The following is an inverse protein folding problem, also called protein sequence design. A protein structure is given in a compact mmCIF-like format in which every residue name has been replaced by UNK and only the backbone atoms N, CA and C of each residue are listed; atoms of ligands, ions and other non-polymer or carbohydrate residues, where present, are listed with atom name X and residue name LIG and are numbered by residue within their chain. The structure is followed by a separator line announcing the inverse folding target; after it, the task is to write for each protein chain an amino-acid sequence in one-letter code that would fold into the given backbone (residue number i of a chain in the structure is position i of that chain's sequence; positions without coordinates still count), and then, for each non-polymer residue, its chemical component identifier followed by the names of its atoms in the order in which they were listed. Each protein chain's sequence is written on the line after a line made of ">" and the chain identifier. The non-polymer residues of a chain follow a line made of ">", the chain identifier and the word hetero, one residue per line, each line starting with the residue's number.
data_IF_633377658705
#
_entry.id   IF_633377658705
#
_cell.length_a   1.000
_cell.length_b   1.000
_cell.length_c   1.000
_cell.angle_alpha   90.00
_cell.angle_beta   90.00
_cell.angle_gamma   90.00
#
_symmetry.space_group_name_H-M   'P 1'
#
loop_
_entity.id
_entity.type
_entity.pdbx_description
1 polymer ?
#
# COMPACT_ATOMS: atom_id res chain seq x y z
N UNK A 1 14.59 7.81 -10.48
CA UNK A 1 14.20 7.75 -9.22
C UNK A 1 12.86 7.34 -9.18
N UNK A 2 12.75 5.98 -8.95
CA UNK A 2 11.71 5.86 -8.51
C UNK A 2 10.64 6.70 -7.81
N UNK A 3 9.29 6.43 -8.07
CA UNK A 3 8.61 7.29 -7.15
C UNK A 3 8.82 6.58 -5.42
N UNK A 4 8.51 5.13 -5.35
CA UNK A 4 8.83 4.60 -3.83
C UNK A 4 10.49 4.87 -3.52
N UNK A 5 11.38 5.34 -4.49
CA UNK A 5 12.70 5.56 -3.75
C UNK A 5 12.55 6.99 -3.21
N UNK A 6 11.50 8.03 -3.86
CA UNK A 6 11.85 8.89 -3.71
C UNK A 6 11.01 9.38 -2.12
N UNK A 7 10.09 8.44 -2.11
CA UNK A 7 8.93 8.30 -0.44
C UNK A 7 9.73 7.96 0.15
N UNK A 8 11.07 6.84 0.20
CA UNK A 8 11.78 6.06 1.38
C UNK A 8 12.63 7.50 1.80
N UNK A 9 12.95 7.97 1.04
CA UNK A 9 13.55 9.23 1.39
C UNK A 9 13.05 10.54 2.04
N UNK A 10 12.07 10.69 1.69
CA UNK A 10 11.06 11.66 2.66
C UNK A 10 10.68 11.06 3.78
N UNK A 11 10.65 9.82 4.01
CA UNK A 11 10.15 9.20 5.00
C UNK A 11 11.48 9.07 5.85
N UNK A 12 12.67 8.53 5.40
CA UNK A 12 13.72 8.74 6.36
C UNK A 12 14.28 10.03 7.22
N UNK A 13 14.21 11.42 6.54
CA UNK A 13 14.32 12.61 6.95
C UNK A 13 13.71 12.95 7.83
N UNK A 14 12.36 12.01 7.79
CA UNK A 14 11.32 13.04 8.26
C UNK A 14 11.78 12.43 10.16
N UNK A 15 11.35 13.32 10.94
CA UNK A 15 10.78 12.64 12.60
C UNK A 15 9.79 11.94 12.91
N UNK A 16 9.47 12.03 13.73
CA UNK A 16 8.47 10.90 14.39
C UNK A 16 7.20 11.49 13.75
N UNK A 17 6.92 12.86 14.37
CA UNK A 17 6.04 13.52 13.88
C UNK A 17 5.50 13.66 12.83
N UNK A 18 6.55 14.09 11.69
CA UNK A 18 6.67 14.45 10.43
C UNK A 18 5.73 12.98 9.57
N UNK A 19 6.83 12.18 10.41
CA UNK A 19 5.88 10.67 9.49
C UNK A 19 4.41 10.71 9.52
N UNK A 20 3.77 10.74 10.83
CA UNK A 20 2.77 11.40 11.28
C UNK A 20 2.24 11.59 10.44
N UNK A 21 2.07 13.59 9.95
CA UNK A 21 1.87 14.23 9.02
C UNK A 21 1.80 13.63 7.74
N UNK A 22 2.57 13.04 7.24
CA UNK A 22 2.63 12.74 6.01
C UNK A 22 2.05 11.30 5.49
N UNK A 23 1.38 10.57 6.76
CA UNK A 23 0.40 9.50 6.62
C UNK A 23 -0.82 9.85 6.25
N UNK A 24 -1.07 11.08 7.22
CA UNK A 24 -2.30 11.49 7.53
C UNK A 24 -2.14 12.70 6.11
N UNK A 25 -1.91 13.33 5.26
CA UNK A 25 -2.17 13.85 4.15
C UNK A 25 -2.18 12.68 3.22
N UNK A 26 -1.63 11.63 3.51
CA UNK A 26 -1.62 10.12 1.95
C UNK A 26 -3.38 10.03 2.67
N UNK A 27 -3.87 9.57 4.21
CA UNK A 27 -4.83 8.76 3.95
C UNK A 27 -6.39 9.93 3.07
N UNK A 28 -6.11 10.94 3.54
CA UNK A 28 -6.93 12.10 2.76
C UNK A 28 -7.08 11.99 1.17
N UNK A 29 -5.74 11.37 0.95
CA UNK A 29 -6.12 11.64 -0.41
C UNK A 29 -6.30 10.01 -1.46
N UNK A 30 -6.34 8.85 -0.52
CA UNK A 30 -7.04 7.85 -1.37
C UNK A 30 -8.03 7.38 -2.14
N UNK A 31 -7.68 7.57 -3.23
CA UNK A 31 -8.77 7.87 -4.41
C UNK A 31 -10.26 6.66 -3.99
N UNK A 32 -11.05 7.42 -4.24
CA UNK A 32 -12.78 6.59 -3.81
C UNK A 32 -12.57 5.04 -4.80
N UNK A 33 -13.52 4.02 -3.98
CA UNK A 33 -13.39 2.80 -4.42
C UNK A 33 -13.98 3.07 -5.72
N UNK A 34 -13.74 2.28 -6.79
CA UNK A 34 -14.77 2.34 -8.27
C UNK A 34 -16.45 1.54 -7.53
N UNK A 35 -17.06 1.78 -7.96
CA UNK A 35 -18.60 1.72 -8.03
C UNK A 35 -18.45 -0.46 -8.07
N UNK A 36 -17.69 -0.62 -9.13
CA UNK A 36 -17.55 -2.19 -9.58
C UNK A 36 -17.08 -2.68 -8.32
N UNK A 37 -16.24 -2.63 -7.35
CA UNK A 37 -15.81 -3.37 -6.29
C UNK A 37 -16.44 -3.11 -4.89
N UNK A 38 -17.62 -2.30 -5.04
CA UNK A 38 -18.38 -1.87 -3.51
C UNK A 38 -18.98 -3.23 -2.46
N UNK A 39 -19.89 -3.60 -3.93
CA UNK A 39 -20.88 -5.10 -3.61
C UNK A 39 -19.60 -6.37 -3.15
N UNK A 40 -18.42 -6.52 -3.68
CA UNK A 40 -17.72 -7.41 -3.54
C UNK A 40 -17.04 -6.92 -1.87
N UNK A 41 -16.57 -5.12 -1.48
CA UNK A 41 -16.00 -5.51 -0.87
C UNK A 41 -16.82 -5.64 0.76
N UNK A 42 -18.68 -5.52 0.17
CA UNK A 42 -19.74 -5.58 1.29
C UNK A 42 -19.53 -6.99 1.50
N UNK A 43 -19.03 -7.92 1.05
CA UNK A 43 -19.81 -9.02 0.93
C UNK A 43 -17.98 -9.98 1.99
N UNK A 44 -17.12 -9.12 1.69
CA UNK A 44 -15.38 -9.39 2.63
C UNK A 44 -14.51 -9.80 1.94
N UNK A 45 -14.64 -10.05 -0.03
CA UNK A 45 -13.56 -10.38 -0.33
C UNK A 45 -12.93 -9.02 -1.03
N UNK A 46 -11.72 -9.95 -1.18
CA UNK A 46 -10.06 -9.20 -1.68
C UNK A 46 -9.75 -8.32 0.08
N UNK A 47 -10.21 -8.87 1.34
CA UNK A 47 -9.74 -8.46 2.46
C UNK A 47 -8.52 -8.94 2.65
N UNK A 48 -7.48 -7.82 3.28
CA UNK A 48 -6.14 -8.93 4.03
C UNK A 48 -7.12 -8.98 5.56
N UNK A 49 -6.43 -10.49 5.85
CA UNK A 49 -7.00 -10.70 7.23
C UNK A 49 -6.06 -10.23 8.11
N UNK A 50 -4.86 -10.48 7.61
CA UNK A 50 -3.72 -9.94 9.12
C UNK A 50 -3.67 -8.43 9.51
N UNK A 51 -4.71 -7.54 8.94
CA UNK A 51 -4.41 -6.40 9.35
C UNK A 51 -6.18 -6.44 10.11
N UNK A 52 -5.99 -5.89 11.13
CA UNK A 52 -7.23 -5.16 12.26
C UNK A 52 -7.65 -4.43 11.64
N UNK A 53 -7.06 -3.79 11.20
CA UNK A 53 -8.44 -2.57 10.37
C UNK A 53 -8.46 -3.24 9.41
N UNK A 54 -9.99 -3.17 8.62
CA UNK A 54 -10.26 -3.41 7.28
C UNK A 54 -9.74 -2.89 6.29
N UNK A 55 -8.73 -3.79 5.85
CA UNK A 55 -8.31 -3.37 4.66
C UNK A 55 -8.36 -3.90 3.31
N UNK A 56 -8.98 -3.47 1.93
CA UNK A 56 -9.51 -4.40 0.88
C UNK A 56 -9.00 -4.04 -0.29
N UNK A 57 -8.18 -5.13 -1.00
CA UNK A 57 -7.44 -4.19 -2.10
C UNK A 57 -7.38 -5.34 -3.74
N UNK A 58 -7.52 -4.69 -4.65
CA UNK A 58 -7.35 -5.36 -6.08
C UNK A 58 -6.17 -4.83 -6.57
N UNK A 59 -5.79 -5.61 -7.35
CA UNK A 59 -4.64 -5.39 -8.29
C UNK A 59 -4.68 -5.91 -9.80
N UNK A 60 -4.65 -5.29 -10.85
CA UNK A 60 -4.58 -5.60 -11.65
C UNK A 60 -3.20 -4.92 -13.08
N UNK A 61 -3.03 -6.00 -13.48
CA UNK A 61 -2.19 -5.12 -14.55
C UNK A 61 -2.62 -5.31 -15.73
N UNK A 62 -2.42 -3.83 -16.40
CA UNK A 62 -3.13 -3.58 -17.89
C UNK A 62 -2.54 -2.53 -18.62
N UNK A 63 -2.30 -3.27 -19.59
CA UNK A 63 -0.93 -3.07 -20.91
C UNK A 63 0.55 -2.54 -20.35
N UNK A 64 0.73 -3.63 -19.04
CA UNK A 64 1.97 -3.40 -18.90
C UNK A 64 1.78 -2.47 -17.76
N UNK A 65 1.14 -2.05 -16.98
CA UNK A 65 0.54 -0.78 -15.87
C UNK A 65 -0.13 -0.96 -14.85
N UNK A 66 0.39 -1.20 -13.68
CA UNK A 66 -0.08 -1.52 -12.65
C UNK A 66 -1.12 -1.04 -11.98
N UNK A 67 -2.22 -1.29 -11.70
CA UNK A 67 -3.66 -0.58 -11.16
C UNK A 67 -4.28 -1.20 -10.00
N UNK A 68 -3.83 0.08 -8.74
CA UNK A 68 -4.68 -1.05 -7.63
C UNK A 68 -5.10 -0.01 -7.20
N UNK A 69 -6.84 -0.36 -6.73
CA UNK A 69 -7.61 0.16 -6.06
C UNK A 69 -7.90 -0.43 -4.55
N UNK A 70 -8.43 0.38 -3.59
CA UNK A 70 -7.66 0.07 -2.59
C UNK A 70 -9.16 0.82 -1.27
N UNK A 71 -9.84 0.00 -0.49
CA UNK A 71 -10.48 1.00 0.21
C UNK A 71 -9.84 0.73 1.84
N UNK A 72 -9.75 1.59 3.01
CA UNK A 72 -9.34 1.57 3.97
C UNK A 72 -10.27 2.25 5.04
N UNK A 73 -11.07 1.96 5.92
CA UNK A 73 -11.76 2.92 6.99
C UNK A 73 -11.10 4.90 7.38
N UNK A 74 -11.88 5.41 7.58
CA UNK A 74 -11.10 6.57 8.05
C UNK A 74 -11.04 6.89 8.76
N UNK A 75 -11.35 5.96 9.93
CA UNK A 75 -11.10 5.80 11.45
C UNK A 75 -9.88 5.11 11.78
N UNK A 76 -9.01 4.89 10.50
CA UNK A 76 -7.72 4.30 10.82
C UNK A 76 -6.46 5.23 9.70
N UNK A 77 -6.46 6.64 9.87
CA UNK A 77 -5.85 7.25 9.14
C UNK A 77 -4.29 6.96 8.95
N UNK A 78 -3.43 6.26 9.67
CA UNK A 78 -2.47 5.59 9.79
C UNK A 78 -2.26 4.40 8.92
N UNK A 79 -3.25 3.67 9.15
CA UNK A 79 -2.90 2.22 7.75
C UNK A 79 -3.50 3.05 6.51
N UNK A 80 -4.71 3.91 6.39
CA UNK A 80 -5.11 3.91 5.59
C UNK A 80 -4.42 4.77 4.29
N UNK A 81 -3.58 5.57 5.61
CA UNK A 81 -2.24 6.35 4.72
C UNK A 81 -1.37 5.43 4.16
N UNK A 82 -0.97 4.65 4.97
CA UNK A 82 -0.29 3.86 4.38
C UNK A 82 -0.66 3.18 3.21
N UNK A 83 -1.60 2.49 2.96
CA UNK A 83 -1.96 2.08 2.05
C UNK A 83 -2.44 2.90 0.29
N UNK A 84 -2.51 4.10 0.76
CA UNK A 84 -2.61 5.27 0.07
C UNK A 84 -1.30 5.96 -0.43
N UNK A 85 -0.36 5.65 0.49
CA UNK A 85 0.93 6.15 0.02
C UNK A 85 1.75 4.56 -1.01
N UNK A 86 1.63 3.24 -0.72
CA UNK A 86 1.29 2.26 -1.83
C UNK A 86 0.71 2.50 -3.09
N UNK A 87 -0.70 2.62 -3.04
CA UNK A 87 -1.05 3.43 -4.70
C UNK A 87 -0.56 4.61 -5.02
N UNK A 88 -0.24 5.51 -4.56
CA UNK A 88 0.74 6.80 -5.20
C UNK A 88 1.85 5.95 -5.80
N UNK A 89 2.71 5.20 -5.55
CA UNK A 89 3.47 4.84 -5.79
C UNK A 89 3.80 3.87 -6.80
N UNK A 90 2.84 2.81 -6.95
CA UNK A 90 2.48 2.06 -7.73
C UNK A 90 1.47 1.83 -8.57
N UNK A 91 0.52 2.51 -8.52
CA UNK A 91 -0.01 3.00 -9.54
C UNK A 91 -0.03 3.42 -10.95
N UNK A 92 0.13 2.83 -11.76
CA UNK A 92 0.64 3.08 -13.51
C UNK A 92 2.12 2.46 -13.37
N UNK A 93 2.58 1.78 -12.87
CA UNK A 93 4.30 1.32 -13.45
C UNK A 93 4.26 0.22 -13.63
N UNK A 94 4.86 -0.12 -14.08
CA UNK A 94 5.24 -1.75 -14.35
C UNK A 94 5.22 -2.46 -13.34
N UNK A 95 4.85 -3.99 -13.60
CA UNK A 95 5.14 -4.85 -12.97
C UNK A 95 6.79 -5.30 -12.15
N UNK A 96 7.66 -5.02 -13.29
CA UNK A 96 8.93 -5.19 -12.56
C UNK A 96 9.62 -4.16 -11.73
N UNK A 97 8.80 -2.87 -12.06
CA UNK A 97 8.99 -2.00 -10.58
C UNK A 97 8.49 -2.18 -9.35
N UNK A 98 6.91 -2.89 -9.27
CA UNK A 98 6.61 -3.39 -8.19
C UNK A 98 7.62 -4.53 -7.28
N UNK A 99 8.17 -5.16 -8.56
CA UNK A 99 8.48 -6.01 -7.84
C UNK A 99 10.21 -6.08 -7.58
N UNK A 100 11.00 -4.71 -8.06
CA UNK A 100 12.01 -4.93 -7.59
C UNK A 100 11.70 -3.56 -6.27
N UNK A 101 10.72 -2.86 -5.66
CA UNK A 101 10.57 -2.44 -4.56
C UNK A 101 11.30 -3.24 -3.44
N UNK A 102 11.72 -2.67 -2.47
CA UNK A 102 12.30 -3.20 -1.07
C UNK A 102 11.45 -4.58 -0.79
N UNK A 103 12.15 -5.54 -0.71
CA UNK A 103 11.27 -6.12 0.44
C UNK A 103 11.07 -5.78 2.05
N UNK A 104 11.91 -4.71 2.56
CA UNK A 104 12.18 -4.83 3.51
C UNK A 104 11.57 -3.07 3.81
N UNK A 105 10.87 -2.85 2.89
CA UNK A 105 9.99 -1.42 2.77
C UNK A 105 9.41 -0.51 4.20
N UNK A 106 8.74 -1.45 4.76
CA UNK A 106 8.82 -0.98 6.50
C UNK A 106 10.15 -0.31 7.28
N UNK A 107 11.06 -0.86 7.34
CA UNK A 107 12.17 -0.64 7.62
C UNK A 107 12.71 0.42 6.98
N UNK A 108 12.47 0.41 5.53
CA UNK A 108 13.28 1.32 4.96
C UNK A 108 12.68 3.04 5.31
N UNK A 109 11.66 2.71 5.19
CA UNK A 109 10.32 3.77 5.96
C UNK A 109 10.45 4.33 7.50
N UNK A 110 11.29 3.68 8.30
CA UNK A 110 11.48 3.68 9.57
C UNK A 110 10.52 3.88 10.37
N UNK A 111 9.59 2.88 9.59
CA UNK A 111 7.84 2.47 10.44
C UNK A 111 7.99 1.65 11.54
N UNK A 112 9.34 0.32 11.59
CA UNK A 112 9.11 -0.24 12.36
C UNK A 112 10.23 -0.06 13.93
N UNK A 113 10.25 1.57 13.75
CA UNK A 113 10.79 2.58 14.99
C UNK A 113 9.88 3.12 15.59
N UNK A 114 8.66 3.14 14.89
CA UNK A 114 7.66 4.99 15.13
C UNK A 114 5.92 3.81 15.12
N UNK A 115 5.57 2.28 14.72
CA UNK A 115 4.49 1.83 15.08
C UNK A 115 4.97 0.83 15.99
N UNK A 116 3.94 0.12 16.57
CA UNK A 116 3.61 -1.32 16.84
C UNK A 116 3.73 -2.23 16.57
N UNK A 117 4.16 -3.58 17.08
CA UNK A 117 4.64 -4.57 16.19
C UNK A 117 3.16 -5.07 15.78
N UNK A 118 2.04 -5.16 16.14
CA UNK A 118 0.58 -5.60 15.67
C UNK A 118 0.28 -5.13 14.34
N UNK A 119 0.54 -3.43 14.38
CA UNK A 119 0.35 -2.68 13.21
C UNK A 119 1.20 -2.79 12.31
N UNK A 120 2.50 -3.76 12.32
CA UNK A 120 3.64 -3.49 11.34
C UNK A 120 3.55 -4.68 10.84
N UNK A 121 2.83 -5.78 11.76
CA UNK A 121 2.48 -7.07 11.25
C UNK A 121 1.53 -7.05 9.65
N UNK A 122 0.24 -6.31 10.20
CA UNK A 122 -0.62 -5.80 9.19
C UNK A 122 0.14 -4.95 8.17
N UNK A 123 0.57 -4.33 8.04
CA UNK A 123 1.06 -3.46 7.28
C UNK A 123 1.98 -3.96 6.37
N UNK A 124 2.81 -4.98 7.14
CA UNK A 124 3.81 -5.70 6.27
C UNK A 124 3.03 -6.71 5.28
N UNK A 125 1.86 -7.50 5.59
CA UNK A 125 0.85 -8.54 5.07
C UNK A 125 0.32 -7.62 3.82
N UNK A 126 0.00 -6.14 4.03
CA UNK A 126 -0.83 -5.38 2.76
C UNK A 126 0.03 -5.19 1.67
N UNK A 127 1.58 -4.54 1.87
CA UNK A 127 2.91 -4.78 1.12
C UNK A 127 2.80 -5.74 0.04
N UNK A 128 2.97 -6.84 1.01
CA UNK A 128 3.40 -8.55 0.50
C UNK A 128 2.25 -8.69 -0.47
N UNK A 129 1.26 -8.56 -0.05
CA UNK A 129 -0.22 -8.80 -0.80
C UNK A 129 -0.41 -8.12 -2.21
N UNK A 130 0.14 -7.16 -2.46
CA UNK A 130 0.16 -6.29 -3.40
C UNK A 130 1.19 -6.96 -4.53
N UNK A 131 2.61 -6.97 -3.96
CA UNK A 131 3.08 -7.72 -4.60
C UNK A 131 2.75 -8.91 -5.13
N UNK A 132 2.46 -10.12 -4.22
CA UNK A 132 1.80 -11.46 -4.80
C UNK A 132 0.84 -11.13 -5.37
N UNK A 133 0.12 -10.23 -5.69
CA UNK A 133 -1.24 -9.96 -6.52
C UNK A 133 -0.50 -9.61 -8.10
N UNK A 134 0.60 -8.35 -7.70
CA UNK A 134 0.99 -8.37 -9.12
C UNK A 134 1.59 -9.18 -9.99
N UNK A 135 2.34 -10.41 -8.70
CA UNK A 135 2.80 -11.21 -9.51
C UNK A 135 2.25 -12.47 -10.18
N UNK A 136 0.56 -12.57 -9.39
CA UNK A 136 -0.33 -13.37 -10.30
C UNK A 136 -0.73 -12.92 -11.20
N UNK A 137 -0.81 -11.58 -11.27
CA UNK A 137 -1.14 -10.94 -12.47
C UNK A 137 -0.69 -10.90 -13.73
N UNK A 138 0.61 -11.22 -13.06
CA UNK A 138 1.56 -10.79 -14.57
C UNK A 138 2.94 -12.02 -14.18
N UNK A 139 2.76 -13.38 -14.36
CA UNK A 139 3.58 -14.40 -14.17
C UNK A 139 5.03 -14.52 -14.39
N UNK A 140 4.82 -13.50 -15.71
CA UNK A 140 6.66 -13.36 -16.76
C UNK A 140 7.27 -12.49 -15.95
N UNK A 141 7.06 -12.00 -14.92
CA UNK A 141 8.32 -10.76 -14.16
C UNK A 141 9.73 -11.49 -14.01
N UNK A 142 10.41 -10.69 -14.49
CA UNK A 142 11.54 -11.80 -14.23
C UNK A 142 13.06 -10.00 -13.91
#
# INVERSE_FOLDING_TARGET
>A
MSKIDEIIEAFQESDFQGTLEMLLDYSEDLPELPERFKKARDKGFNKVPECETPVFIWVEVVENAVKINADVSEESPTVRGFVSMLVDAFDGVSPAEVELAPVDLLNKLRLDQKLGTRRMFGLSAVYRRIKDEVKKAYPNIH
#
